data_IF_659607650971
#
_entry.id   IF_659607650971
#
_cell.length_a   1.000
_cell.length_b   1.000
_cell.length_c   1.000
_cell.angle_alpha   90.00
_cell.angle_beta   90.00
_cell.angle_gamma   90.00
#
_symmetry.space_group_name_H-M   'P 1'
#
loop_
_entity.id
_entity.type
_entity.pdbx_description
1 polymer ?
#
# COMPACT_ATOMS: atom_id res chain seq x y z
N UNK A 1 -10.28 9.00 -8.70
CA UNK A 1 -10.62 8.22 -7.92
C UNK A 1 -9.59 6.96 -8.03
N UNK A 2 -8.40 7.00 -7.44
CA UNK A 2 -7.11 5.71 -7.09
C UNK A 2 -6.97 4.93 -7.86
N UNK A 3 -8.06 3.84 -8.06
CA UNK A 3 -8.71 2.78 -8.35
C UNK A 3 -8.38 2.77 -9.71
N UNK A 4 -9.43 3.61 -10.04
CA UNK A 4 -9.53 3.82 -11.47
C UNK A 4 -8.17 3.80 -12.68
N UNK A 5 -7.49 5.02 -11.86
CA UNK A 5 -6.39 5.55 -12.30
C UNK A 5 -5.28 4.19 -12.44
N UNK A 6 -4.69 3.23 -11.48
CA UNK A 6 -4.33 2.39 -11.30
C UNK A 6 -4.89 1.22 -12.71
N UNK A 7 -6.01 0.97 -12.75
CA UNK A 7 -7.01 -0.08 -13.17
C UNK A 7 -5.93 0.54 -15.09
N UNK A 8 -6.16 1.70 -14.96
CA UNK A 8 -6.17 2.20 -16.36
C UNK A 8 -4.49 1.94 -17.13
N UNK A 9 -3.65 2.10 -15.79
CA UNK A 9 -2.03 1.87 -16.35
C UNK A 9 -1.96 0.54 -16.62
N UNK A 10 -2.69 -0.73 -15.43
CA UNK A 10 -2.57 -1.64 -16.31
C UNK A 10 -2.83 -2.03 -17.33
N UNK A 11 -4.13 -1.37 -18.37
CA UNK A 11 -4.78 -1.86 -19.47
C UNK A 11 -3.62 -1.28 -20.25
N UNK A 12 -3.36 -0.16 -20.32
CA UNK A 12 -1.67 0.61 -21.17
C UNK A 12 -0.52 -0.68 -21.20
N UNK A 13 -0.18 -1.21 -19.93
CA UNK A 13 0.36 -2.23 -19.71
C UNK A 13 0.59 -4.02 -20.34
N UNK A 14 -0.53 -4.10 -20.85
CA UNK A 14 -1.11 -4.73 -20.71
C UNK A 14 -1.80 -5.95 -20.05
N UNK A 15 -3.08 -6.78 -20.21
CA UNK A 15 -3.34 -7.52 -18.97
C UNK A 15 -2.83 -8.60 -18.93
N UNK A 16 -2.37 -9.03 -17.53
CA UNK A 16 -1.92 -10.16 -17.17
C UNK A 16 -2.62 -11.81 -18.12
N UNK A 17 -1.86 -12.74 -18.66
CA UNK A 17 -2.32 -13.72 -18.82
C UNK A 17 -1.86 -14.93 -18.66
N UNK A 18 -2.61 -16.23 -18.67
CA UNK A 18 -1.66 -17.41 -17.61
C UNK A 18 -1.58 -18.52 -18.53
N UNK A 19 -0.88 -19.38 -18.97
CA UNK A 19 -1.13 -20.34 -19.49
C UNK A 19 -1.97 -21.48 -19.24
N UNK A 20 -3.31 -21.66 -19.81
CA UNK A 20 -3.94 -22.70 -19.25
C UNK A 20 -4.39 -23.53 -20.35
N UNK A 21 -4.09 -24.71 -19.46
CA UNK A 21 -4.20 -26.43 -20.28
C UNK A 21 -5.54 -26.35 -20.58
N UNK A 22 -5.65 -26.27 -21.83
CA UNK A 22 -7.29 -27.47 -22.46
C UNK A 22 -6.74 -28.63 -23.15
N UNK A 23 -7.94 -29.15 -22.70
CA UNK A 23 -8.13 -30.82 -23.66
C UNK A 23 -9.45 -30.57 -24.15
N UNK A 24 -9.24 -30.92 -25.81
CA UNK A 24 -9.81 -30.17 -26.89
C UNK A 24 -10.44 -31.17 -27.89
N UNK A 25 -11.06 -31.24 -28.61
CA UNK A 25 -11.50 -32.74 -29.65
C UNK A 25 -11.80 -31.71 -30.93
N UNK A 26 -10.84 -31.84 -31.77
CA UNK A 26 -11.01 -31.10 -33.45
C UNK A 26 -10.95 -32.00 -34.03
N UNK A 27 -11.59 -31.48 -35.38
CA UNK A 27 -10.50 -32.20 -36.83
C UNK A 27 -8.87 -31.60 -37.39
N UNK A 28 -9.02 -30.95 -36.39
CA UNK A 28 -7.71 -29.91 -37.00
C UNK A 28 -6.72 -30.12 -36.24
N UNK A 29 -5.19 -30.21 -36.03
CA UNK A 29 -4.63 -30.76 -35.64
C UNK A 29 -3.91 -29.61 -34.52
N UNK A 30 -4.37 -28.71 -33.61
CA UNK A 30 -3.44 -27.80 -32.54
C UNK A 30 -3.20 -27.82 -31.63
N UNK A 31 -1.78 -27.90 -31.42
CA UNK A 31 -1.37 -27.93 -30.23
C UNK A 31 -0.49 -29.92 -29.97
N UNK A 32 -0.88 -30.20 -29.22
CA UNK A 32 -0.36 -31.77 -28.79
C UNK A 32 -1.23 -32.85 -28.98
N UNK A 33 -1.33 -34.25 -29.43
CA UNK A 33 -2.58 -35.23 -29.60
C UNK A 33 -2.46 -35.76 -28.08
N UNK A 34 -3.04 -35.99 -27.57
CA UNK A 34 -3.66 -36.68 -26.24
C UNK A 34 -3.41 -38.47 -26.76
N UNK A 35 -2.54 -39.04 -27.00
CA UNK A 35 -2.39 -40.51 -27.82
C UNK A 35 -3.81 -41.21 -26.59
N UNK A 36 -3.36 -41.10 -25.46
CA UNK A 36 -4.57 -41.99 -24.61
C UNK A 36 -5.65 -41.41 -24.31
N UNK A 37 -6.06 -40.34 -24.65
CA UNK A 37 -7.26 -40.12 -24.83
C UNK A 37 -7.98 -40.28 -26.33
N UNK A 38 -7.29 -40.48 -27.22
CA UNK A 38 -7.78 -40.98 -29.04
C UNK A 38 -7.63 -42.53 -28.60
N UNK A 39 -7.06 -43.32 -27.66
CA UNK A 39 -6.99 -44.27 -27.83
C UNK A 39 -8.08 -45.25 -27.27
N UNK A 40 -8.86 -44.42 -25.97
CA UNK A 40 -9.86 -44.27 -25.20
C UNK A 40 -11.00 -43.98 -25.48
N UNK A 41 -11.07 -43.13 -25.86
CA UNK A 41 -12.14 -42.34 -26.21
C UNK A 41 -12.31 -41.99 -27.76
N UNK A 42 -11.92 -42.00 -28.31
CA UNK A 42 -11.78 -42.04 -29.85
C UNK A 42 -11.53 -43.13 -30.72
N UNK A 43 -12.09 -44.53 -30.24
CA UNK A 43 -12.15 -45.77 -30.98
C UNK A 43 -13.11 -45.69 -32.11
N UNK A 44 -12.63 -45.82 -33.28
CA UNK A 44 -13.06 -45.65 -34.52
C UNK A 44 -13.35 -44.23 -35.32
N UNK A 45 -13.24 -43.18 -34.52
CA UNK A 45 -13.11 -41.77 -34.88
C UNK A 45 -11.85 -41.08 -35.61
N UNK A 46 -11.72 -41.36 -36.75
CA UNK A 46 -10.34 -41.14 -36.77
C UNK A 46 -10.19 -39.48 -37.32
N UNK A 47 -11.42 -38.97 -37.62
CA UNK A 47 -11.84 -37.17 -38.15
C UNK A 47 -11.86 -36.60 -36.98
N UNK A 48 -11.79 -37.31 -35.64
CA UNK A 48 -11.43 -36.49 -34.27
C UNK A 48 -10.54 -36.40 -33.58
N UNK A 49 -9.69 -35.50 -33.16
CA UNK A 49 -8.11 -35.61 -32.45
C UNK A 49 -8.45 -34.78 -31.33
N UNK A 50 -8.14 -35.73 -30.36
CA UNK A 50 -7.88 -35.48 -28.70
C UNK A 50 -6.37 -34.87 -28.58
N UNK A 51 -6.41 -33.80 -28.10
CA UNK A 51 -5.42 -32.99 -28.06
C UNK A 51 -5.66 -31.94 -27.23
N UNK A 52 -4.35 -31.78 -26.77
CA UNK A 52 -3.74 -30.83 -24.84
C UNK A 52 -3.58 -29.29 -26.05
N UNK A 53 -4.13 -28.52 -25.75
CA UNK A 53 -3.82 -26.84 -25.70
C UNK A 53 -3.32 -26.12 -24.93
N UNK A 54 -2.36 -25.30 -24.88
CA UNK A 54 -1.79 -24.19 -24.13
C UNK A 54 -2.75 -22.84 -24.44
N UNK A 55 -3.58 -22.16 -23.88
CA UNK A 55 -4.39 -20.73 -24.36
C UNK A 55 -3.57 -20.17 -23.28
N UNK A 56 -3.34 -19.17 -23.83
CA UNK A 56 -2.72 -17.86 -23.25
C UNK A 56 -4.13 -16.85 -22.37
N UNK A 57 -4.76 -16.82 -21.66
CA UNK A 57 -6.18 -16.54 -21.37
C UNK A 57 -6.00 -15.40 -20.06
N UNK A 58 -6.54 -14.33 -20.08
CA UNK A 58 -6.71 -13.02 -19.27
C UNK A 58 -7.35 -13.62 -18.09
N UNK A 59 -8.32 -14.64 -17.92
CA UNK A 59 -9.36 -14.41 -17.00
C UNK A 59 -8.35 -15.21 -15.88
N UNK A 60 -7.84 -14.34 -15.55
CA UNK A 60 -6.88 -14.41 -14.20
C UNK A 60 -7.69 -13.39 -12.78
N UNK A 61 -7.20 -14.40 -11.74
CA UNK A 61 -7.43 -13.93 -10.13
C UNK A 61 -7.40 -11.79 -10.16
N UNK A 62 -6.28 -11.76 -10.65
CA UNK A 62 -5.98 -10.50 -11.07
C UNK A 62 -6.25 -9.62 -11.73
N UNK A 63 -6.79 -10.01 -12.50
CA UNK A 63 -7.91 -9.07 -13.78
C UNK A 63 -9.12 -8.96 -13.06
N UNK A 64 -9.20 -10.26 -12.01
CA UNK A 64 -11.08 -10.09 -12.14
C UNK A 64 -11.42 -9.57 -11.13
N UNK A 65 -10.17 -9.45 -9.90
CA UNK A 65 -10.09 -8.33 -8.70
C UNK A 65 -10.27 -7.08 -9.58
N UNK A 66 -9.10 -6.74 -10.43
CA UNK A 66 -10.10 -5.13 -10.94
C UNK A 66 -11.12 -5.28 -11.69
N UNK A 67 -11.71 -5.84 -12.08
CA UNK A 67 -12.71 -5.51 -12.57
C UNK A 67 -14.02 -5.33 -11.35
N UNK A 68 -14.23 -6.46 -10.86
CA UNK A 68 -14.95 -6.88 -9.10
C UNK A 68 -15.24 -5.80 -8.60
N UNK A 69 -13.87 -4.79 -8.21
CA UNK A 69 -13.27 -3.31 -7.65
C UNK A 69 -13.85 -2.20 -8.52
N UNK A 70 -13.74 -2.65 -9.37
CA UNK A 70 -14.38 -0.91 -10.58
C UNK A 70 -15.65 -1.00 -10.35
N UNK A 71 -16.55 -2.55 -10.97
CA UNK A 71 -17.69 -2.50 -10.90
C UNK A 71 -18.61 -2.56 -9.62
N UNK A 72 -18.17 -2.46 -8.34
CA UNK A 72 -18.19 -2.36 -7.02
C UNK A 72 -17.84 -0.95 -6.79
N UNK A 73 -16.94 -0.12 -7.14
CA UNK A 73 -16.74 1.52 -7.43
C UNK A 73 -17.89 1.91 -8.42
N UNK A 74 -18.06 1.26 -8.98
CA UNK A 74 -19.49 2.29 -10.29
C UNK A 74 -20.59 2.24 -9.48
N UNK A 75 -21.08 1.50 -8.42
CA UNK A 75 -21.84 0.93 -7.67
C UNK A 75 -22.22 2.05 -6.17
N UNK A 76 -21.22 2.85 -5.67
CA UNK A 76 -20.53 3.66 -4.53
C UNK A 76 -20.30 5.13 -5.01
N UNK A 77 -20.02 5.26 -6.69
CA UNK A 77 -19.82 6.23 -6.72
C UNK A 77 -20.69 7.39 -7.09
N UNK A 78 -20.16 8.52 -6.57
CA UNK A 78 -21.56 10.38 -6.25
C UNK A 78 -21.70 10.93 -7.67
N UNK A 79 -20.70 10.45 -8.20
CA UNK A 79 -20.46 11.69 -9.51
C UNK A 79 -20.66 10.88 -10.72
N UNK A 80 -21.55 11.17 -11.95
CA UNK A 80 -21.99 10.36 -13.11
C UNK A 80 -20.82 10.16 -13.85
N UNK A 81 -20.19 11.10 -14.15
CA UNK A 81 -18.58 10.80 -14.86
C UNK A 81 -18.14 9.56 -14.26
N UNK A 82 -17.61 9.27 -13.02
CA UNK A 82 -17.17 8.58 -12.39
C UNK A 82 -17.44 6.97 -11.97
N UNK A 83 -18.49 7.23 -12.07
CA UNK A 83 -19.69 5.80 -12.44
C UNK A 83 -19.48 5.52 -13.88
N UNK A 84 -19.52 5.89 -14.69
CA UNK A 84 -19.25 5.98 -15.73
C UNK A 84 -17.80 5.32 -16.47
N UNK A 85 -17.10 6.24 -15.87
CA UNK A 85 -15.80 5.74 -16.31
C UNK A 85 -15.22 4.04 -15.57
N UNK A 86 -15.67 4.00 -14.59
CA UNK A 86 -15.66 2.97 -13.54
C UNK A 86 -16.11 1.93 -14.30
N UNK A 87 -17.59 1.98 -14.84
CA UNK A 87 -18.06 0.94 -15.45
C UNK A 87 -17.45 0.65 -16.65
N UNK A 88 -17.36 1.63 -17.75
CA UNK A 88 -16.43 1.18 -19.38
C UNK A 88 -15.20 0.43 -18.86
N UNK A 89 -14.32 1.37 -17.78
CA UNK A 89 -13.16 0.15 -17.36
C UNK A 89 -12.76 -0.85 -17.19
N UNK A 90 -13.82 -1.36 -16.50
CA UNK A 90 -14.49 -2.51 -15.89
C UNK A 90 -14.92 -3.16 -17.12
N UNK A 91 -15.66 -3.26 -18.14
CA UNK A 91 -15.85 -3.85 -19.08
C UNK A 91 -14.52 -4.43 -20.51
N UNK A 92 -13.58 -3.46 -19.52
CA UNK A 92 -12.45 -3.83 -20.45
C UNK A 92 -11.66 -5.32 -19.59
N UNK A 93 -11.99 -5.42 -18.61
CA UNK A 93 -11.26 -6.41 -18.24
C UNK A 93 -11.87 -7.82 -17.71
N UNK A 94 -11.80 -8.75 -17.33
CA UNK A 94 -12.65 -10.22 -17.51
C UNK A 94 -13.81 -10.25 -17.09
N UNK A 95 -14.55 -10.78 -16.97
CA UNK A 95 -15.82 -10.39 -15.84
C UNK A 95 -15.09 -10.77 -14.57
N UNK A 96 -15.99 -10.38 -13.87
CA UNK A 96 -15.23 -10.80 -12.53
C UNK A 96 -16.06 -12.07 -11.51
N UNK A 97 -15.56 -12.89 -11.15
CA UNK A 97 -15.52 -14.14 -10.32
C UNK A 97 -16.20 -13.88 -9.17
N UNK A 98 -16.77 -15.15 -8.71
CA UNK A 98 -17.37 -14.92 -6.90
C UNK A 98 -16.30 -14.32 -6.45
N UNK A 99 -16.96 -12.84 -5.54
CA UNK A 99 -16.42 -11.86 -4.74
C UNK A 99 -15.53 -12.86 -3.39
N UNK A 100 -16.18 -13.81 -2.85
CA UNK A 100 -15.34 -14.58 -1.47
C UNK A 100 -14.32 -14.74 -2.21
N UNK A 101 -14.48 -15.44 -2.99
CA UNK A 101 -13.10 -16.05 -3.87
C UNK A 101 -11.92 -15.27 -4.29
N UNK A 102 -12.64 -13.89 -4.97
CA UNK A 102 -11.16 -12.96 -4.98
C UNK A 102 -10.89 -12.30 -3.84
N UNK A 103 -11.99 -12.24 -2.99
CA UNK A 103 -11.25 -11.22 -1.77
C UNK A 103 -9.70 -12.86 -0.62
N UNK A 104 -10.43 -13.76 -0.92
CA UNK A 104 -9.87 -14.81 -0.50
C UNK A 104 -8.00 -14.82 -1.72
N UNK A 105 -8.39 -14.45 -2.78
CA UNK A 105 -6.98 -14.15 -3.98
C UNK A 105 -6.14 -13.28 -3.60
N UNK A 106 -6.84 -12.08 -3.02
CA UNK A 106 -6.20 -10.70 -2.52
C UNK A 106 -5.62 -10.89 -1.43
N UNK A 107 -5.97 -11.60 -0.50
CA UNK A 107 -5.44 -11.95 0.60
C UNK A 107 -4.12 -12.73 0.49
N UNK A 108 -4.32 -14.16 0.01
CA UNK A 108 -2.97 -14.84 -0.39
C UNK A 108 -2.55 -14.65 -1.12
N UNK A 109 -2.55 -13.70 -2.46
CA UNK A 109 -1.96 -14.09 -4.20
C UNK A 109 -0.66 -13.64 -3.67
N UNK A 110 0.33 -14.10 -4.08
CA UNK A 110 1.51 -13.71 -3.97
C UNK A 110 1.64 -12.89 -4.76
N UNK A 111 2.91 -11.82 -5.03
CA UNK A 111 3.28 -10.51 -6.06
C UNK A 111 4.61 -11.42 -6.50
N UNK A 112 4.93 -11.29 -7.57
CA UNK A 112 5.97 -11.66 -8.39
C UNK A 112 6.30 -10.70 -9.55
N UNK A 113 7.63 -10.85 -10.11
CA UNK A 113 7.91 -10.13 -11.37
C UNK A 113 7.26 -9.58 -12.73
N UNK A 114 5.78 -10.96 -12.81
CA UNK A 114 4.81 -10.32 -13.90
C UNK A 114 3.89 -10.10 -13.20
N UNK A 115 3.77 -10.01 -11.93
CA UNK A 115 1.92 -9.10 -11.56
C UNK A 115 2.16 -8.18 -10.53
N UNK A 116 4.22 -7.67 -10.11
CA UNK A 116 4.01 -6.51 -8.95
C UNK A 116 3.34 -5.42 -9.30
N UNK A 117 3.31 -5.04 -10.80
CA UNK A 117 2.89 -3.69 -11.05
C UNK A 117 0.92 -3.49 -10.87
N UNK A 118 0.83 -5.17 -10.56
CA UNK A 118 -0.71 -5.09 -9.75
C UNK A 118 -1.10 -4.69 -8.54
N UNK A 119 0.34 -4.41 -7.75
CA UNK A 119 -0.31 -4.34 -6.45
C UNK A 119 -1.11 -2.83 -6.03
N UNK A 120 -0.51 -1.80 -6.50
CA UNK A 120 -1.83 -0.76 -6.43
C UNK A 120 -2.91 -0.95 -6.35
N UNK A 121 -3.44 -1.08 -7.07
CA UNK A 121 -4.58 -1.57 -7.81
C UNK A 121 -4.89 -2.88 -6.99
N UNK A 122 -4.89 -3.85 -6.53
CA UNK A 122 -5.13 -4.82 -5.73
C UNK A 122 -5.18 -3.91 -4.27
N UNK A 123 -4.51 -3.45 -4.11
CA UNK A 123 -4.49 -2.22 -2.55
C UNK A 123 -5.73 -1.28 -2.50
N UNK A 124 -6.13 -1.05 -3.73
CA UNK A 124 -7.30 -0.38 -3.54
C UNK A 124 -8.59 -1.44 -3.75
N UNK A 125 -8.13 -2.13 -4.67
CA UNK A 125 -9.48 -2.97 -4.81
C UNK A 125 -9.91 -3.88 -3.45
N UNK A 126 -8.79 -4.62 -2.66
CA UNK A 126 -9.00 -5.13 -1.06
C UNK A 126 -10.31 -3.66 -0.70
N UNK A 127 -10.01 -2.65 -0.71
CA UNK A 127 -10.48 -1.62 0.67
C UNK A 127 -12.09 -1.26 -0.23
N UNK A 128 -12.13 -1.72 -1.42
CA UNK A 128 -13.77 -1.38 -2.01
C UNK A 128 -14.50 -2.47 -1.97
N UNK A 129 -13.86 -3.76 -1.91
CA UNK A 129 -14.08 -5.55 -2.11
C UNK A 129 -15.19 -5.34 -1.03
N UNK A 130 -13.95 -5.38 0.66
CA UNK A 130 -14.21 -6.13 1.93
C UNK A 130 -15.66 -4.66 2.13
N UNK A 131 -15.80 -3.47 1.10
CA UNK A 131 -16.99 -2.68 1.81
C UNK A 131 -17.19 -1.79 3.00
N UNK A 132 -16.88 -2.53 4.18
CA UNK A 132 -16.34 -2.29 5.28
C UNK A 132 -15.04 -1.76 5.47
N UNK A 133 -14.82 -0.56 5.40
CA UNK A 133 -13.90 0.42 5.68
C UNK A 133 -12.35 0.46 6.26
N UNK A 134 -11.55 -0.72 5.80
CA UNK A 134 -10.13 -1.18 6.25
C UNK A 134 -10.18 -1.29 7.71
N UNK A 135 -11.27 -2.11 8.27
CA UNK A 135 -11.11 -2.86 9.64
C UNK A 135 -9.80 -3.46 9.80
N UNK A 136 -9.40 -4.20 9.03
CA UNK A 136 -8.84 -5.10 8.73
C UNK A 136 -7.13 -5.00 8.29
N UNK A 137 -6.30 -3.85 8.38
CA UNK A 137 -4.81 -3.99 7.94
C UNK A 137 -3.89 -4.54 9.17
N UNK A 138 -4.79 -4.83 10.68
CA UNK A 138 -4.16 -4.41 11.85
C UNK A 138 -4.95 -5.35 13.02
N UNK A 139 -5.97 -6.07 12.68
CA UNK A 139 -6.14 -6.94 13.83
C UNK A 139 -8.40 -7.47 13.54
N UNK A 140 -8.15 -8.59 13.57
CA UNK A 140 -10.02 -9.00 13.83
C UNK A 140 -10.61 -8.64 14.69
N UNK A 141 -11.78 -8.42 13.83
CA UNK A 141 -13.16 -8.37 14.92
C UNK A 141 -14.32 -8.19 13.70
N UNK A 142 -14.83 -8.30 12.91
CA UNK A 142 -15.75 -7.94 12.54
C UNK A 142 -17.14 -6.99 12.10
N UNK A 143 -17.52 -5.93 12.23
CA UNK A 143 -19.03 -5.16 12.12
C UNK A 143 -18.81 -4.24 10.63
N UNK A 144 -19.98 -4.39 10.38
CA UNK A 144 -20.39 -3.45 9.12
C UNK A 144 -20.56 -2.37 9.77
N UNK A 145 -19.16 -1.03 8.61
CA UNK A 145 -19.34 0.16 8.64
C UNK A 145 -19.11 1.10 7.30
N UNK A 146 -19.76 1.76 6.65
CA UNK A 146 -19.28 2.13 5.29
C UNK A 146 -18.09 3.81 5.67
N UNK A 147 -17.85 3.34 6.98
CA UNK A 147 -16.77 4.30 7.34
C UNK A 147 -15.62 3.46 7.07
N UNK A 148 -14.33 4.49 6.70
CA UNK A 148 -13.11 3.42 6.74
C UNK A 148 -12.34 4.49 7.97
N UNK A 149 -12.35 3.56 9.12
CA UNK A 149 -11.87 3.82 10.63
C UNK A 149 -10.27 3.36 10.46
N UNK A 150 -9.38 4.33 9.73
CA UNK A 150 -8.15 4.24 10.13
C UNK A 150 -7.84 4.48 11.65
N UNK A 151 -6.94 3.88 11.88
CA UNK A 151 -6.08 4.29 13.47
C UNK A 151 -4.84 4.95 12.54
N UNK A 152 -5.69 6.14 13.33
CA UNK A 152 -5.27 7.54 12.47
C UNK A 152 -3.80 7.90 13.11
N UNK A 153 -3.11 7.35 14.09
CA UNK A 153 -1.96 7.40 14.81
C UNK A 153 -1.03 6.57 14.33
N UNK A 154 -1.34 5.26 13.65
CA UNK A 154 -0.21 4.66 13.49
C UNK A 154 0.08 4.86 11.78
N UNK A 155 -1.66 5.21 11.08
CA UNK A 155 -1.05 5.92 9.74
C UNK A 155 -0.17 7.02 9.76
N UNK A 156 -0.49 7.93 10.59
CA UNK A 156 0.53 9.01 10.43
C UNK A 156 2.05 8.45 11.10
N UNK A 157 2.08 8.26 11.99
CA UNK A 157 3.52 7.42 12.73
C UNK A 157 4.37 6.70 11.11
N UNK A 158 3.60 5.95 10.40
CA UNK A 158 3.89 5.47 8.77
C UNK A 158 4.38 6.44 8.53
N UNK A 159 3.91 7.60 7.80
CA UNK A 159 3.55 8.82 6.68
C UNK A 159 5.30 9.62 7.74
N UNK A 160 5.13 9.77 8.81
CA UNK A 160 6.59 10.19 9.42
C UNK A 160 7.74 9.36 9.38
N UNK A 161 7.24 8.61 9.74
CA UNK A 161 9.16 7.15 9.50
C UNK A 161 9.43 7.07 7.59
N UNK A 162 8.48 7.46 6.97
CA UNK A 162 8.97 7.49 5.48
C UNK A 162 9.19 9.06 4.96
N UNK A 163 8.35 10.04 5.90
CA UNK A 163 9.15 11.55 5.67
C UNK A 163 10.62 11.64 6.10
N UNK A 164 10.55 11.21 7.37
CA UNK A 164 11.76 11.69 7.81
C UNK A 164 12.86 10.19 7.29
N UNK A 165 12.91 9.34 6.71
CA UNK A 165 13.97 8.96 6.26
C UNK A 165 14.17 9.48 4.25
N UNK A 166 13.53 10.09 3.89
CA UNK A 166 13.44 10.47 2.68
C UNK A 166 13.89 11.83 2.71
N UNK A 167 13.71 12.72 3.81
CA UNK A 167 14.39 13.99 4.45
C UNK A 167 15.68 14.07 5.24
N UNK A 168 16.09 12.27 5.89
CA UNK A 168 17.69 12.40 5.90
C UNK A 168 18.41 11.98 4.80
N UNK A 169 17.83 10.87 4.03
CA UNK A 169 18.85 10.45 3.09
C UNK A 169 19.91 10.93 2.34
N UNK A 170 19.78 12.62 2.06
CA UNK A 170 20.24 13.48 1.31
C UNK A 170 21.65 13.86 2.23
N UNK A 171 21.20 13.96 3.77
CA UNK A 171 22.04 14.50 4.57
C UNK A 171 23.22 13.09 5.32
N UNK A 172 22.90 12.26 4.57
CA UNK A 172 23.66 11.08 4.87
C UNK A 172 22.95 10.02 5.94
N UNK A 173 21.69 10.27 6.33
CA UNK A 173 20.81 10.42 7.58
C UNK A 173 20.46 8.64 7.12
N UNK A 174 19.88 7.62 8.35
CA UNK A 174 19.91 6.39 8.35
C UNK A 174 18.84 6.19 9.06
N UNK A 175 17.43 5.83 8.43
CA UNK A 175 16.61 5.11 9.79
C UNK A 175 16.75 4.00 10.33
N UNK A 176 17.15 3.97 11.41
CA UNK A 176 17.00 2.56 12.58
C UNK A 176 16.45 1.70 12.23
N UNK A 177 16.33 0.26 12.35
CA UNK A 177 15.38 -0.37 12.52
C UNK A 177 14.99 -0.96 13.97
N UNK A 178 13.50 -1.02 13.73
CA UNK A 178 13.08 -1.61 15.45
C UNK A 178 13.57 -3.07 15.43
N UNK A 179 14.68 -3.18 16.27
CA UNK A 179 15.69 -4.72 17.13
C UNK A 179 17.10 -4.63 16.75
N UNK A 180 17.29 -3.55 16.06
CA UNK A 180 19.02 -3.84 15.52
C UNK A 180 19.80 -2.99 16.80
N UNK A 181 20.06 -4.15 17.40
CA UNK A 181 21.29 -3.77 18.88
C UNK A 181 22.01 -2.64 18.23
N UNK A 182 21.70 -2.20 19.78
CA UNK A 182 22.22 -0.86 19.94
C UNK A 182 21.45 0.71 20.25
N UNK A 183 20.00 0.32 19.42
CA UNK A 183 19.29 1.40 20.03
C UNK A 183 17.77 0.98 20.28
N UNK A 184 17.82 0.23 21.71
CA UNK A 184 16.93 -0.46 22.15
C UNK A 184 16.10 0.89 23.19
N UNK A 185 14.42 0.91 23.00
CA UNK A 185 13.82 1.76 23.36
C UNK A 185 14.73 2.21 24.57
N UNK A 186 13.98 3.20 25.28
CA UNK A 186 14.86 3.42 26.79
C UNK A 186 13.66 2.62 27.47
N UNK A 187 14.90 2.30 28.76
CA UNK A 187 13.81 1.31 29.46
C UNK A 187 13.74 1.73 30.61
N UNK A 188 12.79 2.24 31.56
CA UNK A 188 12.50 2.32 33.01
C UNK A 188 12.43 1.25 33.54
N UNK A 189 13.09 0.60 34.70
CA UNK A 189 12.86 -0.41 35.91
C UNK A 189 12.76 0.06 36.87
N UNK A 190 11.42 -0.41 37.36
CA UNK A 190 10.36 0.65 38.58
C UNK A 190 10.99 -0.78 39.48
N UNK A 191 10.67 -0.25 41.07
CA UNK A 191 11.39 -0.78 41.56
C UNK A 191 10.25 -2.26 41.95
N UNK A 192 9.01 -1.94 41.54
CA UNK A 192 8.13 -2.85 41.67
C UNK A 192 7.95 -4.28 40.36
N UNK A 193 9.08 -4.12 39.83
CA UNK A 193 9.47 -5.14 39.19
C UNK A 193 8.64 -4.52 37.32
N UNK A 194 8.11 -3.36 37.23
CA UNK A 194 7.24 -3.13 35.75
C UNK A 194 8.60 -2.61 35.03
N UNK A 195 9.18 -3.43 33.87
CA UNK A 195 9.79 -2.83 32.99
C UNK A 195 9.05 -1.98 31.74
N UNK A 196 8.99 -0.48 31.91
CA UNK A 196 8.50 -0.05 30.76
C UNK A 196 9.07 0.29 29.75
N UNK A 197 9.19 0.33 28.39
CA UNK A 197 9.93 0.95 27.15
C UNK A 197 9.22 2.04 26.65
N UNK A 198 9.82 2.66 26.32
CA UNK A 198 9.71 4.01 25.53
C UNK A 198 10.39 4.18 23.75
N UNK A 199 9.89 2.83 22.89
CA UNK A 199 10.60 3.44 21.51
C UNK A 199 9.88 5.07 20.93
N UNK A 200 10.62 5.45 20.32
CA UNK A 200 10.18 6.92 19.36
C UNK A 200 9.68 6.00 18.32
N UNK A 201 8.91 7.02 17.91
CA UNK A 201 7.95 6.44 16.55
C UNK A 201 9.12 5.90 15.07
N UNK A 202 9.86 7.43 15.26
CA UNK A 202 11.02 6.82 14.20
C UNK A 202 12.59 7.19 14.69
N UNK A 203 14.03 6.71 14.62
CA UNK A 203 14.84 7.25 15.27
C UNK A 203 16.22 6.90 14.20
N UNK A 204 16.26 8.28 13.63
CA UNK A 204 17.40 8.44 12.85
C UNK A 204 19.03 8.22 12.88
N UNK A 205 19.84 8.24 12.32
CA UNK A 205 21.26 8.17 12.59
C UNK A 205 21.99 8.40 11.25
N UNK A 206 22.81 9.83 11.67
CA UNK A 206 23.91 10.41 10.77
C UNK A 206 24.80 9.90 10.79
N UNK A 207 25.67 9.46 9.46
CA UNK A 207 27.12 8.99 9.72
C UNK A 207 26.91 8.00 10.30
N UNK A 208 28.52 6.71 10.11
CA UNK A 208 28.56 5.22 10.43
C UNK A 208 29.34 5.63 11.89
N UNK A 209 29.22 6.82 12.56
CA UNK A 209 30.60 6.55 12.94
C UNK A 209 30.00 7.89 14.52
N UNK A 210 28.48 8.20 14.57
CA UNK A 210 27.95 8.73 15.24
C UNK A 210 27.05 7.86 16.30
N UNK A 211 27.64 7.96 17.84
CA UNK A 211 26.89 7.32 19.30
C UNK A 211 25.49 7.69 19.56
N UNK A 212 25.24 8.81 18.63
CA UNK A 212 23.82 9.76 18.84
C UNK A 212 23.05 9.28 17.78
N UNK A 213 21.64 9.58 18.45
CA UNK A 213 20.29 9.20 17.48
C UNK A 213 19.19 10.24 17.48
N UNK A 214 19.06 10.70 16.60
CA UNK A 214 18.10 11.91 16.43
C UNK A 214 16.45 11.25 16.27
N UNK A 215 15.62 11.08 17.62
CA UNK A 215 14.42 10.72 17.64
C UNK A 215 13.33 11.66 17.14
N UNK A 216 12.49 10.82 16.77
CA UNK A 216 11.76 11.78 15.78
C UNK A 216 10.30 10.87 16.67
N UNK A 217 9.18 11.73 16.98
CA UNK A 217 7.79 11.46 17.65
C UNK A 217 6.71 11.44 17.04
N UNK A 218 5.60 10.89 16.32
CA UNK A 218 4.50 11.45 15.32
C UNK A 218 3.33 11.35 16.31
N UNK A 219 3.01 12.77 16.24
CA UNK A 219 1.64 13.22 16.95
C UNK A 219 0.53 13.35 15.96
N UNK A 220 -0.55 12.54 16.11
CA UNK A 220 -1.75 12.99 14.81
C UNK A 220 -2.67 14.16 16.03
N UNK A 221 -2.17 15.00 16.66
CA UNK A 221 -2.62 16.24 17.89
C UNK A 221 -2.81 17.89 16.19
N UNK A 222 -3.78 18.42 16.94
CA UNK A 222 -4.05 19.75 16.18
C UNK A 222 -3.25 20.40 17.33
N UNK A 223 -1.50 20.70 17.00
CA UNK A 223 -0.78 21.48 17.57
C UNK A 223 -0.94 22.83 17.25
N UNK A 224 -1.26 22.89 15.77
CA UNK A 224 -1.23 24.32 14.77
C UNK A 224 -1.74 25.10 16.08
N UNK A 225 -2.60 25.05 16.92
CA UNK A 225 -3.83 25.93 17.08
C UNK A 225 -3.70 26.14 18.85
N UNK A 226 -2.49 25.07 19.33
CA UNK A 226 -2.30 24.87 21.19
C UNK A 226 -1.08 24.75 21.55
N UNK A 227 -0.63 25.01 22.50
CA UNK A 227 0.19 24.29 23.00
C UNK A 227 0.59 22.62 23.00
N UNK A 228 1.98 22.57 22.79
CA UNK A 228 2.28 20.79 22.73
C UNK A 228 2.23 20.64 24.13
N UNK A 229 1.38 19.35 24.48
CA UNK A 229 1.00 18.84 25.66
C UNK A 229 2.03 18.43 26.40
N UNK A 230 1.87 18.76 27.83
CA UNK A 230 3.03 18.49 28.70
C UNK A 230 3.14 16.86 28.71
N UNK A 231 2.77 15.99 28.75
CA UNK A 231 3.14 14.62 28.35
C UNK A 231 3.81 14.62 27.22
N UNK A 232 3.97 15.26 26.20
CA UNK A 232 4.45 15.23 24.89
C UNK A 232 5.68 15.77 24.97
N UNK A 233 5.95 17.00 25.86
CA UNK A 233 7.11 17.62 26.20
C UNK A 233 8.18 16.81 26.57
N UNK A 234 7.26 15.86 27.76
CA UNK A 234 8.09 15.22 28.92
C UNK A 234 8.79 14.18 28.04
N UNK A 235 7.64 13.55 27.46
CA UNK A 235 8.69 12.28 26.36
C UNK A 235 9.48 12.77 25.59
N UNK A 236 9.66 13.72 24.96
CA UNK A 236 10.80 14.55 24.08
C UNK A 236 11.69 14.79 24.55
N UNK A 237 11.58 15.04 26.11
CA UNK A 237 13.08 15.21 26.91
C UNK A 237 13.74 14.00 27.09
N UNK A 238 13.12 13.10 27.21
CA UNK A 238 13.23 11.54 27.73
C UNK A 238 13.68 11.02 26.58
N UNK A 239 13.31 11.18 25.30
CA UNK A 239 13.98 10.62 24.10
C UNK A 239 15.05 11.45 23.75
N UNK A 240 15.47 13.01 23.83
CA UNK A 240 16.38 13.76 23.71
C UNK A 240 17.63 13.49 24.39
N UNK A 241 17.57 12.85 25.99
CA UNK A 241 18.44 12.65 27.09
C UNK A 241 18.59 11.42 26.77
N UNK A 242 17.93 10.24 26.22
CA UNK A 242 18.54 9.23 26.21
C UNK A 242 19.10 8.98 24.91
N UNK A 243 19.12 9.58 23.97
CA UNK A 243 19.56 9.08 22.49
C UNK A 243 20.64 10.12 22.06
N UNK A 244 21.05 11.14 22.92
CA UNK A 244 22.14 12.38 22.68
C UNK A 244 23.37 12.19 22.32
N UNK A 245 23.54 10.60 22.53
CA UNK A 245 25.10 10.26 22.17
C UNK A 245 26.19 11.16 22.79
N UNK A 246 27.18 11.48 21.72
CA UNK A 246 28.36 13.05 21.70
C UNK A 246 27.32 13.80 20.72
N UNK A 247 26.14 14.45 20.37
CA UNK A 247 25.47 15.30 19.76
C UNK A 247 24.88 15.98 21.12
N UNK A 248 24.20 17.31 20.86
CA UNK A 248 23.46 18.17 21.44
C UNK A 248 21.91 17.02 21.01
N UNK A 249 21.68 17.26 23.07
CA UNK A 249 20.11 16.33 23.36
C UNK A 249 18.94 16.83 22.38
N UNK A 250 18.93 16.52 21.18
CA UNK A 250 17.72 16.81 20.56
C UNK A 250 16.61 15.90 20.11
N UNK A 251 15.43 16.12 20.28
CA UNK A 251 14.49 15.51 19.97
C UNK A 251 13.21 16.23 19.20
N UNK A 252 12.60 15.83 18.11
CA UNK A 252 11.59 15.95 16.79
C UNK A 252 10.08 15.86 17.58
N UNK A 253 9.10 16.58 17.31
CA UNK A 253 7.90 16.31 17.21
C UNK A 253 6.76 16.30 16.31
N UNK A 254 7.32 15.61 15.12
CA UNK A 254 5.99 15.86 14.05
C UNK A 254 4.47 15.63 14.11
N UNK A 255 3.54 16.99 13.77
CA UNK A 255 2.61 16.66 13.77
C UNK A 255 1.62 17.38 12.58
N UNK A 256 0.13 16.71 12.00
CA UNK A 256 -0.41 17.09 10.87
C UNK A 256 -0.63 18.85 10.95
N UNK A 257 -0.55 19.60 10.17
CA UNK A 257 -1.55 21.16 10.09
C UNK A 257 -2.40 20.39 9.00
N UNK A 258 -3.40 21.24 9.50
CA UNK A 258 -4.88 21.08 8.47
C UNK A 258 -5.08 22.31 7.43
N UNK A 259 -3.96 22.32 6.57
CA UNK A 259 -4.55 23.27 5.54
C UNK A 259 -4.99 23.46 4.82
N UNK A 260 -6.73 23.97 4.94
CA UNK A 260 -8.17 24.02 3.94
C UNK A 260 -7.30 23.75 2.90
N UNK A 261 -7.82 22.97 2.18
CA UNK A 261 -7.93 22.54 0.20
C UNK A 261 -7.63 24.00 -0.33
N UNK A 262 -7.88 24.94 0.04
CA UNK A 262 -7.85 26.27 -0.72
C UNK A 262 -6.21 26.89 -0.87
N UNK A 263 -5.32 26.95 0.11
CA UNK A 263 -4.19 27.20 0.32
C UNK A 263 -2.79 26.34 -0.47
N UNK A 264 -3.10 25.11 -1.53
CA UNK A 264 -2.09 24.43 -1.77
C UNK A 264 -1.66 25.17 -2.80
N UNK A 265 -2.59 26.23 -3.71
CA UNK A 265 -2.08 26.55 -5.24
C UNK A 265 -1.62 28.07 -5.32
N UNK A 266 -1.14 28.74 -3.85
CA UNK A 266 -0.18 29.74 -4.07
C UNK A 266 1.05 29.67 -3.80
N UNK A 267 1.81 28.83 -4.65
CA UNK A 267 3.54 29.38 -4.89
C UNK A 267 3.79 30.99 -4.66
N UNK A 268 4.70 31.84 -3.80
CA UNK A 268 4.82 32.93 -4.38
C UNK A 268 5.99 32.51 -5.25
N UNK A 269 5.71 33.10 -6.19
CA UNK A 269 6.85 33.72 -6.87
C UNK A 269 7.68 34.47 -5.96
N UNK A 270 8.86 34.30 -6.25
CA UNK A 270 9.74 35.57 -5.58
C UNK A 270 10.51 35.92 -7.11
N UNK A 271 10.07 37.15 -6.97
CA UNK A 271 11.01 38.11 -8.52
C UNK A 271 12.00 38.51 -7.87
N UNK A 272 13.01 38.27 -8.20
CA UNK A 272 14.64 39.10 -7.83
C UNK A 272 14.38 40.57 -8.07
N UNK A 273 14.45 41.50 -7.32
CA UNK A 273 14.49 42.91 -6.66
C UNK A 273 15.83 43.22 -7.59
N UNK A 274 15.86 43.76 -8.78
CA UNK A 274 17.06 44.91 -9.49
C UNK A 274 17.14 46.15 -8.38
N UNK A 275 18.15 45.56 -7.72
CA UNK A 275 19.18 46.64 -7.01
C UNK A 275 19.64 48.38 -8.24
N UNK A 276 19.03 49.20 -8.15
CA UNK A 276 19.06 50.43 -8.73
C UNK A 276 20.41 50.97 -7.99
N UNK A 277 21.48 51.00 -8.46
CA UNK A 277 22.52 51.84 -7.72
C UNK A 277 22.00 53.54 -7.87
N UNK A 278 22.47 54.22 -6.82
CA UNK A 278 22.58 55.88 -6.65
C UNK A 278 23.93 55.77 -6.14
#
# INVERSE_FOLDING_TARGET
>A
MPLLAECRKLLLSGLRREYVRRDLVDTTLRGRIDPVAQATRGYGQLDRLHMRTFRREPETWENQACSAALTAAATIARTPGLVHAAAETAGLFPAPGNRAALLTALERGVYHRLNQHYRPAHAWARVILHGDGVSDVLLDSGHRAHTVLLRMNDLWEQVVRRAAAQAAAPLGGTLVQKGAGAASAIRSTGDLGQDSSYPPDCLLRFGTHTTGYLPVDAKYKRYEHRRVDASDIHQLLTYAAGYAGDHPAVSVIVHPVQRGAHDVLQRPQREPQRRRAS
#
